data_IF_554596697581
#
_entry.id   IF_554596697581
#
_cell.length_a   1.000
_cell.length_b   1.000
_cell.length_c   1.000
_cell.angle_alpha   90.00
_cell.angle_beta   90.00
_cell.angle_gamma   90.00
#
_symmetry.space_group_name_H-M   'P 1'
#
loop_
_entity.id
_entity.type
_entity.pdbx_description
1 polymer ?
#
# COMPACT_ATOMS: atom_id res chain seq x y z
N UNK A 1 -3.01 -11.62 -14.72
CA UNK A 1 -4.15 -10.96 -15.29
C UNK A 1 -3.53 -9.43 -15.58
N UNK A 2 -4.45 -9.04 -16.98
CA UNK A 2 -3.90 -7.83 -17.38
C UNK A 2 -5.51 -7.60 -17.94
N UNK A 3 -5.47 -6.11 -17.06
CA UNK A 3 -5.98 -5.04 -18.09
C UNK A 3 -7.48 -4.97 -17.53
N UNK A 4 -8.09 -5.66 -16.48
CA UNK A 4 -9.67 -5.57 -16.02
C UNK A 4 -10.06 -4.56 -15.10
N UNK A 5 -11.08 -4.40 -15.32
CA UNK A 5 -11.60 -2.96 -14.37
C UNK A 5 -13.21 -3.96 -13.18
N UNK A 6 -12.99 -3.34 -12.39
CA UNK A 6 -13.27 -4.28 -11.36
C UNK A 6 -13.98 -3.04 -10.68
N UNK A 7 -15.51 -2.88 -9.97
CA UNK A 7 -15.86 -2.37 -9.04
C UNK A 7 -16.95 -2.76 -8.30
N UNK A 8 -16.86 -2.57 -6.85
CA UNK A 8 -17.68 -2.89 -5.99
C UNK A 8 -19.16 -3.02 -6.40
N UNK A 9 -19.68 -4.14 -6.18
CA UNK A 9 -21.50 -4.51 -6.30
C UNK A 9 -21.84 -4.06 -4.97
N UNK A 10 -22.45 -3.18 -4.53
CA UNK A 10 -23.38 -2.64 -3.49
C UNK A 10 -24.49 -3.14 -2.67
N UNK A 11 -24.31 -4.47 -3.47
CA UNK A 11 -25.20 -6.05 -2.39
C UNK A 11 -24.21 -6.44 -1.93
N UNK A 12 -22.94 -6.61 -2.42
CA UNK A 12 -21.94 -7.54 -1.59
C UNK A 12 -21.97 -7.13 0.07
N UNK A 13 -21.32 -8.04 0.66
CA UNK A 13 -21.47 -8.05 2.26
C UNK A 13 -20.03 -7.41 2.28
N UNK A 14 -20.04 -6.59 3.39
CA UNK A 14 -18.32 -5.04 3.93
C UNK A 14 -17.29 -6.55 4.26
N UNK A 15 -18.08 -7.20 5.14
CA UNK A 15 -16.66 -8.54 5.39
C UNK A 15 -16.06 -9.07 4.61
N UNK A 16 -16.41 -9.05 3.28
CA UNK A 16 -15.95 -9.84 2.08
C UNK A 16 -14.54 -8.62 1.30
N UNK A 17 -13.75 -9.36 0.38
CA UNK A 17 -12.40 -8.77 -0.15
C UNK A 17 -13.18 -8.37 -1.78
N UNK A 18 -13.00 -7.34 -1.87
CA UNK A 18 -13.92 -7.19 -3.76
C UNK A 18 -12.68 -8.33 -4.53
N UNK A 19 -11.63 -8.18 -4.50
CA UNK A 19 -10.78 -8.85 -4.80
C UNK A 19 -9.93 -9.69 -4.54
N UNK A 20 -9.56 -11.07 -3.89
CA UNK A 20 -8.69 -11.62 -2.95
C UNK A 20 -7.98 -13.18 -4.49
N UNK A 21 -6.69 -12.64 -4.54
CA UNK A 21 -5.16 -13.84 -4.99
C UNK A 21 -4.92 -14.64 -3.84
N UNK A 22 -5.09 -15.80 -3.26
CA UNK A 22 -4.69 -16.45 -2.94
C UNK A 22 -4.35 -17.78 -3.44
N UNK A 23 -2.90 -17.54 -2.95
CA UNK A 23 -1.78 -18.46 -3.13
C UNK A 23 -1.12 -18.41 -3.93
N UNK A 24 -0.73 -19.38 -4.90
CA UNK A 24 -0.19 -19.49 -6.16
C UNK A 24 1.17 -19.18 -6.40
N UNK A 25 1.60 -19.09 -7.58
CA UNK A 25 2.80 -18.27 -7.83
C UNK A 25 3.43 -18.05 -9.57
N UNK A 26 4.08 -17.22 -9.43
CA UNK A 26 4.74 -16.84 -10.78
C UNK A 26 3.69 -15.94 -11.34
N UNK A 27 2.43 -15.24 -10.54
CA UNK A 27 1.54 -14.50 -11.14
C UNK A 27 1.74 -13.11 -11.24
N UNK A 28 1.14 -12.23 -11.98
CA UNK A 28 1.24 -11.11 -12.18
C UNK A 28 -0.20 -10.28 -12.44
N UNK A 29 -0.41 -9.14 -11.62
CA UNK A 29 -1.90 -8.46 -11.79
C UNK A 29 -1.26 -7.21 -12.14
N UNK A 30 -1.52 -6.75 -13.44
CA UNK A 30 -1.04 -5.73 -14.14
C UNK A 30 -2.25 -4.84 -14.71
N UNK A 31 -2.15 -3.69 -14.91
CA UNK A 31 -3.05 -2.38 -15.46
C UNK A 31 -4.78 -3.13 -15.30
N UNK A 32 -4.52 -2.80 -14.24
CA UNK A 32 -5.96 -3.18 -13.82
C UNK A 32 -6.83 -1.97 -12.64
N UNK A 33 -8.22 -1.47 -12.72
CA UNK A 33 -8.44 -0.52 -12.28
C UNK A 33 -9.64 -1.37 -11.47
N UNK A 34 -9.12 -1.24 -10.09
CA UNK A 34 -10.09 -1.61 -8.69
C UNK A 34 -10.70 -0.71 -8.26
N UNK A 35 -11.73 -0.28 -7.92
CA UNK A 35 -12.94 1.35 -7.33
C UNK A 35 -13.82 0.68 -6.55
N UNK A 36 -14.35 1.30 -6.08
CA UNK A 36 -15.70 1.69 -5.03
C UNK A 36 -15.48 0.84 -3.65
N UNK A 37 -14.21 -0.04 -3.40
CA UNK A 37 -14.63 -0.97 -2.60
C UNK A 37 -15.14 -0.61 -1.14
N UNK A 38 -16.08 -1.10 -0.77
CA UNK A 38 -16.88 -1.39 1.14
C UNK A 38 -16.75 -2.49 1.57
N UNK A 39 -15.29 -2.96 1.64
CA UNK A 39 -14.93 -4.39 2.04
C UNK A 39 -13.38 -3.85 2.70
N UNK A 40 -12.96 -4.95 3.38
CA UNK A 40 -11.55 -4.77 4.57
C UNK A 40 -10.24 -4.66 3.22
N UNK A 41 -10.46 -4.79 1.68
CA UNK A 41 -9.52 -4.27 0.97
C UNK A 41 -10.12 -4.19 -0.33
N UNK A 42 -9.48 -3.30 -1.03
CA UNK A 42 -9.98 -3.37 -2.85
C UNK A 42 -9.40 -4.70 -3.67
N UNK A 43 -8.06 -4.89 -3.01
CA UNK A 43 -7.03 -5.95 -2.80
C UNK A 43 -6.98 -6.80 -1.95
N UNK A 44 -7.01 -8.08 -1.56
CA UNK A 44 -6.09 -8.83 -0.74
C UNK A 44 -5.55 -10.04 -1.96
N UNK A 45 -4.21 -9.45 -1.18
CA UNK A 45 -3.17 -10.65 -1.21
C UNK A 45 -2.99 -11.58 -0.12
N UNK A 46 -3.10 -13.11 -0.44
CA UNK A 46 -3.18 -13.80 0.82
C UNK A 46 -2.64 -15.65 0.32
N UNK A 47 -2.87 -16.25 1.15
CA UNK A 47 -2.14 -17.98 0.57
C UNK A 47 -0.75 -18.34 0.55
N UNK A 48 0.00 -17.49 0.87
CA UNK A 48 1.35 -17.73 1.11
C UNK A 48 2.03 -18.06 -0.73
N UNK A 49 1.59 -16.60 -0.92
CA UNK A 49 1.86 -16.65 -2.82
C UNK A 49 3.61 -16.61 -2.66
N UNK A 50 3.90 -16.95 -4.13
CA UNK A 50 5.50 -17.10 -4.63
C UNK A 50 6.05 -15.95 -5.74
N UNK A 51 6.48 -15.31 -5.60
CA UNK A 51 7.39 -14.74 -6.94
C UNK A 51 6.30 -14.23 -7.70
N UNK A 52 5.60 -13.37 -6.80
CA UNK A 52 4.17 -12.91 -7.57
C UNK A 52 4.14 -11.05 -7.79
N UNK A 53 3.32 -10.76 -8.53
CA UNK A 53 3.92 -9.20 -8.70
C UNK A 53 2.02 -8.09 -9.04
N UNK A 54 2.30 -7.00 -8.28
CA UNK A 54 1.25 -6.23 -8.52
C UNK A 54 1.74 -4.83 -8.86
N UNK A 55 1.33 -4.55 -10.14
CA UNK A 55 2.29 -3.27 -11.05
C UNK A 55 1.18 -2.77 -12.16
N UNK A 56 1.73 -1.52 -11.89
CA UNK A 56 0.71 -0.72 -13.09
C UNK A 56 -0.85 -0.44 -12.84
N UNK A 57 -1.50 -0.67 -11.71
CA UNK A 57 -2.47 -1.24 -11.36
C UNK A 57 -2.96 0.63 -10.79
N UNK A 58 -4.07 0.87 -11.22
CA UNK A 58 -4.82 1.89 -10.42
C UNK A 58 -6.21 1.35 -9.08
N UNK A 59 -5.55 1.67 -7.95
CA UNK A 59 -6.58 0.92 -7.14
C UNK A 59 -7.29 2.05 -5.97
N UNK A 60 -8.60 2.49 -6.35
CA UNK A 60 -8.69 3.75 -5.42
C UNK A 60 -10.07 3.59 -5.14
N UNK A 61 -10.56 4.68 -4.15
CA UNK A 61 -11.85 5.06 -3.52
C UNK A 61 -12.45 3.37 -2.63
N UNK A 62 -12.02 3.64 -1.29
CA UNK A 62 -12.67 2.82 -0.93
C UNK A 62 -13.34 3.36 0.40
N UNK A 63 -14.53 3.21 1.15
CA UNK A 63 -15.42 3.34 1.66
C UNK A 63 -15.18 3.45 3.18
N UNK A 64 -15.29 3.88 4.15
CA UNK A 64 -15.78 3.83 5.71
C UNK A 64 -17.11 2.96 5.65
N UNK A 65 -16.35 1.41 5.62
CA UNK A 65 -17.55 0.13 6.19
C UNK A 65 -17.23 -0.72 7.21
N UNK A 66 -15.90 -0.81 7.43
CA UNK A 66 -15.48 -1.54 8.92
C UNK A 66 -14.92 -0.22 9.73
N UNK A 67 -14.26 -0.19 10.53
CA UNK A 67 -13.67 -0.13 11.73
C UNK A 67 -12.59 0.61 11.05
N UNK A 68 -12.24 1.87 11.66
CA UNK A 68 -11.30 2.51 11.58
C UNK A 68 -9.53 1.65 11.12
N UNK A 69 -8.97 2.04 10.33
CA UNK A 69 -8.03 1.10 10.03
C UNK A 69 -8.02 0.01 9.19
N UNK A 70 -9.04 -0.60 8.87
CA UNK A 70 -9.53 -1.51 7.84
C UNK A 70 -9.84 -1.39 6.58
N UNK A 71 -10.57 -0.04 5.90
CA UNK A 71 -10.54 -0.13 4.65
C UNK A 71 -9.38 0.56 3.86
N UNK A 72 -8.56 -0.81 3.22
CA UNK A 72 -7.37 -0.47 2.40
C UNK A 72 -7.53 -0.58 1.35
N UNK A 73 -6.76 -0.09 0.09
CA UNK A 73 -6.61 0.01 -1.53
C UNK A 73 -5.99 -1.48 -1.33
N UNK A 74 -4.96 -2.06 -0.94
CA UNK A 74 -4.45 -2.66 -0.97
C UNK A 74 -3.62 -3.84 0.39
N UNK A 75 -4.34 -4.87 0.85
CA UNK A 75 -4.00 -5.54 1.57
C UNK A 75 -3.28 -7.01 1.53
N UNK A 76 -2.19 -6.97 2.17
CA UNK A 76 -1.15 -8.62 1.57
C UNK A 76 -1.16 -8.63 3.41
N UNK A 77 -1.27 -9.96 3.34
CA UNK A 77 -1.38 -10.94 4.19
C UNK A 77 -0.90 -12.51 4.10
N UNK A 78 0.36 -12.27 3.72
CA UNK A 78 0.89 -13.89 2.75
C UNK A 78 0.75 -14.89 3.26
N UNK A 79 0.97 -14.70 4.97
CA UNK A 79 1.90 -15.94 6.00
C UNK A 79 2.73 -16.46 5.75
N UNK A 80 3.52 -17.07 6.77
CA UNK A 80 5.04 -17.47 7.05
C UNK A 80 5.46 -17.87 5.37
N UNK A 81 4.99 -18.82 4.52
CA UNK A 81 5.40 -19.10 3.93
C UNK A 81 5.28 -18.13 2.24
N UNK A 82 4.98 -16.98 2.17
CA UNK A 82 4.86 -16.26 0.95
C UNK A 82 5.91 -15.32 0.83
N UNK A 83 6.67 -15.22 -0.14
CA UNK A 83 7.96 -14.34 -0.48
C UNK A 83 7.85 -14.19 -1.69
N UNK A 84 9.03 -12.95 -1.97
CA UNK A 84 8.95 -12.82 -3.75
C UNK A 84 8.41 -11.96 -4.25
N UNK A 85 7.66 -11.03 -3.70
CA UNK A 85 6.68 -10.11 -3.76
C UNK A 85 7.07 -8.87 -4.16
N UNK A 86 6.36 -8.39 -5.29
CA UNK A 86 6.94 -6.86 -6.05
C UNK A 86 5.61 -5.96 -6.01
N UNK A 87 5.53 -4.86 -5.51
CA UNK A 87 4.29 -4.24 -5.45
C UNK A 87 5.17 -3.05 -6.17
N UNK A 88 4.97 -2.79 -7.37
CA UNK A 88 5.53 -1.12 -8.13
C UNK A 88 5.14 -0.47 -9.21
N UNK A 89 4.55 0.82 -8.76
CA UNK A 89 4.25 1.46 -10.16
C UNK A 89 2.96 1.65 -10.11
N UNK A 90 2.10 1.23 -8.69
CA UNK A 90 0.89 1.30 -8.73
C UNK A 90 0.53 3.26 -8.12
N UNK A 91 -0.86 3.29 -8.50
CA UNK A 91 -1.40 4.85 -8.18
C UNK A 91 -2.67 3.70 -7.25
N UNK A 92 -2.13 4.04 -5.90
CA UNK A 92 -3.41 3.58 -4.76
C UNK A 92 -3.80 5.17 -3.83
N UNK A 93 -5.25 5.29 -3.72
CA UNK A 93 -5.44 6.35 -4.02
C UNK A 93 -7.06 6.78 -3.22
N UNK A 94 -7.23 7.47 -2.48
CA UNK A 94 -8.62 7.68 -1.45
C UNK A 94 -9.03 6.36 -1.11
N UNK A 95 -8.33 6.05 0.38
CA UNK A 95 -8.20 5.20 1.09
C UNK A 95 -8.87 5.89 3.18
N UNK A 96 -9.54 6.80 3.02
CA UNK A 96 -10.18 8.00 4.08
C UNK A 96 -9.90 7.09 5.03
N UNK A 97 -10.58 5.92 5.74
CA UNK A 97 -10.74 5.19 6.52
C UNK A 97 -9.50 3.83 6.98
N UNK A 98 -8.51 4.18 5.89
CA UNK A 98 -7.55 2.80 5.93
C UNK A 98 -6.54 3.51 5.44
N UNK A 99 -5.36 2.31 4.74
CA UNK A 99 -4.23 2.60 4.47
C UNK A 99 -4.42 2.24 2.58
N UNK A 100 -3.41 2.86 2.17
CA UNK A 100 -3.40 2.88 0.26
C UNK A 100 -2.17 1.31 0.71
N UNK A 101 -1.72 1.07 1.29
CA UNK A 101 -1.21 -0.01 1.42
C UNK A 101 -0.79 -0.73 3.19
N UNK A 102 -1.11 -1.72 2.92
CA UNK A 102 -1.17 -2.75 4.48
C UNK A 102 -0.12 -3.67 4.15
N UNK A 103 0.57 -4.09 5.00
CA UNK A 103 1.84 -5.19 4.87
C UNK A 103 1.85 -5.87 6.40
N UNK A 104 0.84 -7.46 6.62
CA UNK A 104 1.56 -7.92 7.50
C UNK A 104 -0.46 -8.12 8.01
N UNK A 105 -0.45 -9.33 9.51
CA UNK A 105 -1.50 -9.56 9.82
C UNK A 105 -2.44 -8.56 10.73
N UNK A 106 -3.60 -8.46 11.20
CA UNK A 106 -4.16 -7.56 12.29
C UNK A 106 -3.26 -7.36 13.37
N UNK A 107 -2.59 -7.93 13.75
CA UNK A 107 -1.79 -7.42 15.05
C UNK A 107 -0.15 -8.62 15.06
N UNK A 108 0.25 -8.16 16.44
CA UNK A 108 1.83 -8.71 16.62
C UNK A 108 1.14 -10.36 16.26
N UNK A 109 0.65 -10.93 16.81
CA UNK A 109 0.33 -12.83 17.33
C UNK A 109 0.09 -13.19 15.70
N UNK A 110 -0.27 -12.46 14.87
CA UNK A 110 -0.97 -13.18 13.55
C UNK A 110 0.16 -12.96 12.27
N UNK A 111 -0.24 -13.40 11.40
CA UNK A 111 0.42 -13.98 10.27
C UNK A 111 1.82 -13.31 9.47
N UNK A 112 2.89 -13.48 9.51
CA UNK A 112 3.49 -12.77 8.70
C UNK A 112 3.54 -12.70 7.37
N UNK A 113 4.31 -11.40 6.97
CA UNK A 113 4.15 -10.84 5.70
C UNK A 113 5.69 -10.74 5.34
N UNK A 114 6.53 -11.57 4.10
CA UNK A 114 7.90 -10.96 4.11
C UNK A 114 8.69 -10.84 2.66
N UNK A 115 9.77 -10.79 2.81
CA UNK A 115 10.42 -10.59 1.14
C UNK A 115 9.85 -9.76 0.07
N UNK A 116 9.44 -8.44 0.30
CA UNK A 116 8.49 -7.85 0.11
C UNK A 116 9.29 -6.73 -0.59
N UNK A 117 9.19 -6.66 -2.04
CA UNK A 117 9.91 -4.94 -2.22
C UNK A 117 8.83 -4.23 -2.82
N UNK A 118 8.45 -2.90 -2.04
CA UNK A 118 7.33 -2.03 -2.68
C UNK A 118 8.34 -1.04 -3.13
N UNK A 119 7.60 -0.23 -4.43
CA UNK A 119 8.69 0.25 -5.19
C UNK A 119 7.82 1.61 -6.12
N UNK A 120 8.65 3.05 -6.21
CA UNK A 120 8.10 3.55 -7.30
C UNK A 120 6.40 3.54 -7.15
N UNK A 121 5.51 3.66 -6.43
CA UNK A 121 4.27 3.58 -6.29
C UNK A 121 4.08 5.14 -5.89
N UNK A 122 2.41 5.55 -6.33
CA UNK A 122 1.90 6.76 -5.40
C UNK A 122 0.74 6.10 -4.86
N UNK A 123 0.63 7.01 -3.85
CA UNK A 123 -0.02 6.11 -2.53
C UNK A 123 -0.45 8.15 -2.03
N UNK A 124 -1.68 8.29 -2.23
CA UNK A 124 -2.35 9.44 -1.99
C UNK A 124 -4.01 9.49 -1.52
N UNK A 125 -4.30 10.64 -0.18
CA UNK A 125 -5.47 10.75 0.57
C UNK A 125 -6.00 9.19 0.96
N UNK A 126 -5.40 9.31 2.39
CA UNK A 126 -5.41 7.96 3.44
C UNK A 126 -5.49 8.68 4.46
N UNK A 127 -6.24 7.38 5.58
CA UNK A 127 -6.01 8.07 6.88
C UNK A 127 -3.96 7.69 7.10
N UNK A 128 -3.59 6.62 6.25
CA UNK A 128 -2.22 6.84 6.85
C UNK A 128 -2.18 6.12 5.34
N UNK A 129 -0.72 6.33 4.55
CA UNK A 129 -0.51 5.82 2.88
C UNK A 129 0.20 4.44 3.24
N UNK A 130 0.94 4.04 4.05
CA UNK A 130 1.36 2.81 3.93
C UNK A 130 1.84 2.02 5.69
N UNK A 131 1.17 0.96 5.62
CA UNK A 131 1.38 0.28 7.41
C UNK A 131 2.14 -0.88 7.15
N UNK A 132 3.03 -1.37 7.95
CA UNK A 132 3.23 -2.58 8.62
C UNK A 132 2.81 -2.91 9.57
N UNK A 133 2.67 -4.32 9.60
CA UNK A 133 2.28 -5.02 10.87
C UNK A 133 2.75 -6.31 11.18
N UNK A 134 2.68 -6.87 12.48
CA UNK A 134 3.11 -8.12 13.37
C UNK A 134 4.80 -8.61 12.71
N UNK A 135 4.46 -10.02 12.96
CA UNK A 135 5.75 -10.36 12.42
C UNK A 135 6.56 -10.03 10.86
N UNK A 136 5.93 -8.99 10.07
CA UNK A 136 5.88 -8.83 8.86
C UNK A 136 7.81 -8.50 8.67
N UNK A 137 8.37 -8.77 8.04
CA UNK A 137 10.21 -8.60 8.01
C UNK A 137 10.74 -8.90 6.71
N UNK A 138 11.61 -7.95 6.25
CA UNK A 138 12.57 -8.34 4.95
C UNK A 138 11.70 -7.87 4.26
N UNK A 139 11.58 -6.51 4.37
CA UNK A 139 10.62 -5.64 3.53
C UNK A 139 11.12 -4.32 3.07
N UNK A 140 11.69 -3.88 2.12
CA UNK A 140 11.92 -2.82 1.33
C UNK A 140 11.14 -2.03 0.74
N UNK A 141 10.92 -0.70 0.81
CA UNK A 141 10.36 0.49 0.59
C UNK A 141 10.80 1.30 -0.09
N UNK A 142 10.70 1.55 -1.44
CA UNK A 142 12.09 2.36 -2.17
C UNK A 142 11.47 3.37 -3.19
N UNK A 143 11.60 4.83 -3.43
CA UNK A 143 11.42 5.45 -4.64
C UNK A 143 9.93 5.47 -4.51
N UNK A 144 8.83 5.72 -3.49
CA UNK A 144 7.54 6.07 -3.26
C UNK A 144 7.69 7.21 -3.26
N UNK A 145 6.31 7.77 -4.01
CA UNK A 145 5.29 9.08 -3.51
C UNK A 145 4.38 8.52 -2.50
N UNK A 146 4.23 9.11 -1.33
CA UNK A 146 3.20 9.28 0.01
C UNK A 146 2.75 10.81 -0.03
N UNK A 147 1.08 11.30 -0.10
CA UNK A 147 0.64 12.12 -0.12
C UNK A 147 -0.18 12.50 0.34
N UNK A 148 -0.60 13.44 1.07
CA UNK A 148 -1.80 13.90 1.85
C UNK A 148 -2.49 12.75 2.97
N UNK A 149 -1.81 12.34 3.22
CA UNK A 149 -2.36 11.11 4.52
C UNK A 149 -3.21 11.81 5.66
N UNK A 150 -4.19 11.95 6.31
CA UNK A 150 -4.81 12.45 7.65
C UNK A 150 -4.21 12.20 8.95
N UNK A 151 -3.52 11.37 8.96
CA UNK A 151 -2.99 11.16 10.02
C UNK A 151 -1.61 10.58 10.00
N UNK A 152 -0.96 9.84 9.26
CA UNK A 152 0.50 9.57 8.98
C UNK A 152 1.03 9.26 7.21
N UNK A 153 2.18 9.32 7.06
CA UNK A 153 2.66 8.98 5.69
C UNK A 153 2.45 7.15 6.10
N UNK A 154 3.78 7.09 6.88
CA UNK A 154 4.07 5.36 7.48
C UNK A 154 4.07 5.02 9.03
N UNK A 155 3.13 3.92 8.96
CA UNK A 155 2.93 3.23 10.37
C UNK A 155 3.47 2.08 10.32
N UNK A 156 4.25 1.52 11.64
CA UNK A 156 4.71 0.33 12.10
C UNK A 156 3.64 0.21 13.04
N UNK A 157 2.40 -0.77 12.84
CA UNK A 157 1.39 -1.42 13.73
C UNK A 157 1.78 -2.17 14.23
N UNK A 158 1.90 -2.26 15.57
CA UNK A 158 2.22 -3.79 16.24
C UNK A 158 3.63 -4.30 15.51
N UNK A 159 4.36 -3.90 15.06
CA UNK A 159 5.58 -4.48 14.09
C UNK A 159 6.71 -5.23 15.75
N UNK A 160 6.69 -6.61 15.21
CA UNK A 160 7.67 -6.79 16.35
C UNK A 160 8.64 -7.68 15.12
N UNK A 161 8.55 -7.98 13.54
CA UNK A 161 9.36 -8.10 12.39
C UNK A 161 10.68 -7.34 12.23
N UNK A 162 11.82 -7.93 11.73
CA UNK A 162 12.76 -6.97 11.22
C UNK A 162 13.42 -6.53 9.85
N UNK A 163 14.04 -6.03 9.58
CA UNK A 163 14.62 -5.54 8.09
C UNK A 163 13.36 -5.03 7.19
N UNK A 164 12.58 -4.38 8.14
CA UNK A 164 11.75 -3.20 7.17
C UNK A 164 12.34 -1.96 7.24
N UNK A 165 12.60 -2.19 5.66
CA UNK A 165 13.68 -0.35 5.26
C UNK A 165 12.40 0.44 4.93
N UNK A 166 12.42 2.03 5.01
CA UNK A 166 12.15 2.55 3.63
C UNK A 166 13.84 2.89 3.42
N UNK A 167 13.84 3.07 1.96
CA UNK A 167 15.43 3.30 1.55
C UNK A 167 15.47 4.11 0.44
N UNK A 168 14.54 5.36 0.16
CA UNK A 168 14.56 5.99 -0.36
C UNK A 168 12.42 6.27 -0.86
N UNK A 169 12.18 7.60 -0.60
CA UNK A 169 10.86 8.26 -0.80
C UNK A 169 10.81 9.57 -0.37
N UNK A 170 9.25 9.72 -1.42
CA UNK A 170 8.88 11.56 -0.96
C UNK A 170 7.43 11.18 -0.92
N UNK A 171 7.71 12.35 0.24
CA UNK A 171 6.68 12.62 1.49
C UNK A 171 5.64 14.15 1.24
N UNK A 172 4.61 14.43 0.76
CA UNK A 172 4.59 15.49 1.03
C UNK A 172 2.79 15.47 1.63
N UNK A 173 2.48 16.80 2.48
CA UNK A 173 1.20 16.89 3.15
C UNK A 173 1.11 15.26 3.92
N UNK A 174 1.83 15.31 4.81
CA UNK A 174 1.08 14.41 6.04
C UNK A 174 1.43 14.73 7.76
N UNK A 175 0.95 15.24 8.80
CA UNK A 175 1.01 15.29 9.99
C UNK A 175 2.04 14.72 10.64
N UNK A 176 2.55 13.58 10.47
CA UNK A 176 3.62 13.06 10.73
C UNK A 176 4.21 11.79 9.87
N UNK A 177 5.71 11.62 9.62
CA UNK A 177 5.92 11.12 9.04
C UNK A 177 6.32 9.80 8.93
N UNK A 178 5.79 9.16 10.14
CA UNK A 178 6.54 7.84 10.59
C UNK A 178 5.43 7.71 12.16
N UNK A 179 4.78 6.59 12.53
CA UNK A 179 4.51 6.41 13.88
C UNK A 179 5.04 4.69 14.39
N UNK A 180 5.16 4.90 15.18
CA UNK A 180 5.65 3.47 15.71
C UNK A 180 4.26 3.15 16.89
N UNK A 181 3.56 1.91 17.14
CA UNK A 181 2.95 1.79 18.20
C UNK A 181 3.83 1.46 19.63
N UNK A 182 3.47 2.28 20.65
CA UNK A 182 4.28 2.33 21.66
C UNK A 182 4.73 0.76 22.41
N UNK A 183 6.04 0.33 22.21
CA UNK A 183 6.39 -1.02 22.97
C UNK A 183 6.56 -1.67 21.85
N UNK A 184 6.56 -1.41 20.22
CA UNK A 184 6.70 -2.15 18.81
C UNK A 184 8.36 -1.07 18.36
N UNK A 185 8.46 -2.08 17.28
CA UNK A 185 9.52 -1.31 16.50
C UNK A 185 8.83 -0.23 15.92
N UNK A 186 9.99 0.38 15.30
CA UNK A 186 9.72 1.43 14.22
C UNK A 186 10.49 0.90 12.70
N UNK A 187 9.96 1.41 11.45
CA UNK A 187 10.28 1.34 10.26
C UNK A 187 11.76 2.51 10.47
N UNK A 188 12.94 0.90 9.82
CA UNK A 188 13.93 2.28 9.53
C UNK A 188 13.74 3.10 8.24
N UNK A 189 14.52 4.14 8.14
CA UNK A 189 14.58 5.05 7.50
C UNK A 189 15.62 5.39 7.04
N UNK A 190 15.84 5.53 5.66
CA UNK A 190 16.81 5.82 4.87
C UNK A 190 16.96 6.23 3.67
N UNK A 191 16.83 7.66 3.49
CA UNK A 191 16.90 8.80 2.18
C UNK A 191 15.42 8.71 1.95
N UNK A 192 14.53 9.34 3.33
CA UNK A 192 13.41 9.66 3.10
C UNK A 192 13.49 11.43 2.68
N UNK A 193 12.70 11.77 1.96
CA UNK A 193 12.46 13.21 1.41
C UNK A 193 10.82 13.87 1.62
N UNK A 194 10.63 15.69 1.81
CA UNK A 194 9.83 15.43 2.44
C UNK A 194 9.57 17.03 0.94
N UNK A 195 8.74 17.34 0.11
CA UNK A 195 8.33 18.22 -0.16
C UNK A 195 7.05 18.63 0.19
N UNK A 196 6.20 19.78 -0.37
CA UNK A 196 5.23 20.66 -0.20
C UNK A 196 4.13 19.92 -0.53
N UNK A 197 4.39 20.36 -2.11
CA UNK A 197 3.48 19.90 -3.13
C UNK A 197 4.44 19.33 -4.41
N UNK A 198 3.94 17.91 -4.75
CA UNK A 198 4.31 17.04 -6.04
C UNK A 198 3.89 17.62 -7.22
N UNK A 199 2.74 18.43 -7.26
CA UNK A 199 2.18 19.09 -8.33
C UNK A 199 1.56 18.13 -9.16
N UNK A 200 1.19 17.23 -8.67
CA UNK A 200 0.46 16.29 -9.83
C UNK A 200 -0.32 16.98 -10.72
N UNK A 201 -0.46 16.70 -12.04
CA UNK A 201 -1.16 16.75 -13.07
C UNK A 201 -2.62 17.17 -13.11
N UNK A 202 -2.82 15.60 -12.33
CA UNK A 202 -4.52 15.31 -12.38
C UNK A 202 -4.87 14.19 -11.29
N UNK A 203 -5.52 14.47 -10.73
CA UNK A 203 -6.01 13.45 -9.65
C UNK A 203 -6.88 12.18 -9.99
N UNK A 204 -6.12 11.79 -10.69
CA UNK A 204 -6.91 10.37 -11.53
C UNK A 204 -5.94 9.31 -11.77
N UNK A 205 -7.06 7.83 -12.50
CA UNK A 205 -6.12 7.01 -12.61
C UNK A 205 -5.28 6.74 -13.81
N UNK A 206 -5.21 8.05 -14.88
CA UNK A 206 -4.08 8.53 -15.65
C UNK A 206 -3.53 9.58 -15.33
N UNK A 207 -3.78 10.42 -14.28
CA UNK A 207 -2.87 11.25 -13.51
C UNK A 207 -1.81 10.85 -12.45
N UNK A 208 -1.30 12.05 -11.79
CA UNK A 208 -0.33 11.19 -10.58
C UNK A 208 1.24 11.40 -11.43
N UNK A 209 0.95 12.12 -12.32
CA UNK A 209 2.37 12.77 -13.06
C UNK A 209 2.98 14.23 -11.90
N UNK A 210 3.85 13.94 -11.39
CA UNK A 210 4.33 15.10 -10.69
C UNK A 210 5.27 16.07 -11.37
N UNK A 211 4.91 17.29 -11.49
CA UNK A 211 4.81 18.46 -11.81
C UNK A 211 6.86 18.84 -11.39
N UNK A 212 6.81 19.06 -10.18
CA UNK A 212 7.67 19.02 -9.29
C UNK A 212 8.98 18.39 -9.57
N UNK A 213 10.45 18.87 -9.70
CA UNK A 213 11.15 18.19 -10.59
C UNK A 213 12.02 17.09 -9.83
N UNK A 214 11.71 17.11 -7.71
CA UNK A 214 12.38 16.24 -7.44
C UNK A 214 11.21 15.22 -7.23
N UNK A 215 10.41 15.10 -7.24
CA UNK A 215 9.14 13.97 -7.21
C UNK A 215 9.17 13.44 -8.85
N UNK A 216 9.46 13.98 -9.93
CA UNK A 216 9.72 13.35 -10.97
C UNK A 216 10.87 12.13 -10.69
N UNK A 217 11.51 11.75 -10.08
CA UNK A 217 12.59 10.61 -9.22
C UNK A 217 11.42 9.34 -9.10
N UNK A 218 10.38 9.79 -8.22
CA UNK A 218 9.76 8.88 -7.78
C UNK A 218 7.93 8.60 -8.04
N UNK A 219 7.60 7.72 -7.41
CA UNK A 219 6.45 7.52 -7.57
C UNK A 219 6.16 6.61 -9.29
N UNK A 220 4.56 6.30 -9.24
CA UNK A 220 4.18 5.58 -10.88
C UNK A 220 4.98 5.58 -11.97
N UNK A 221 5.09 7.19 -12.48
CA UNK A 221 5.56 7.39 -13.63
C UNK A 221 7.22 8.10 -13.34
N UNK A 222 7.75 7.63 -11.95
CA UNK A 222 9.47 7.52 -12.76
C UNK A 222 9.80 6.92 -13.33
N UNK A 223 10.67 7.38 -14.14
CA UNK A 223 11.45 6.89 -15.45
C UNK A 223 12.37 5.64 -15.44
#
# INVERSE_FOLDING_TARGET
>A
MDGLGVTWDPRAEPDEHMVKVDGGSHWTLRRMELSGARSYASLLVAGEPRAWRVTQNCIRDTYPSNDVNQDHNVYVNTGDGGRDGLIDRNLLFNAPNGSNLKLGGPDASDSTTSNIIVSHNTMFNAAQNLLVSGGSHDIRIDRNITAQASLRAYRAYQLTGDRVVLAGGLIAGAPEIQYADPGFRSLALDRVETVEDPQFDRLACGGFRPGDKTAQAYGAYAP
#
